data_IF_090679793112
#
_entry.id   IF_090679793112
#
_cell.length_a   1.000
_cell.length_b   1.000
_cell.length_c   1.000
_cell.angle_alpha   90.00
_cell.angle_beta   90.00
_cell.angle_gamma   90.00
#
_symmetry.space_group_name_H-M   'P 1'
#
loop_
_entity.id
_entity.type
_entity.pdbx_description
1 polymer ?
#
# COMPACT_ATOMS: atom_id res chain seq x y z
N UNK A 1 30.12 -24.72 2.56
CA UNK A 1 28.83 -24.50 2.67
C UNK A 1 28.71 -22.66 2.69
N UNK A 2 28.72 -21.93 1.98
CA UNK A 2 28.67 -20.49 2.54
C UNK A 2 26.78 -20.44 2.38
N UNK A 3 26.36 -20.31 3.94
CA UNK A 3 25.13 -19.84 3.99
C UNK A 3 25.17 -18.03 3.67
N UNK A 4 24.47 -17.99 2.53
CA UNK A 4 24.63 -16.80 1.96
C UNK A 4 22.72 -16.00 2.66
N UNK A 5 23.11 -16.09 4.30
CA UNK A 5 21.69 -15.28 4.47
C UNK A 5 21.61 -14.07 4.17
N UNK A 6 20.50 -13.68 3.03
CA UNK A 6 19.57 -12.96 2.70
C UNK A 6 19.36 -11.89 4.10
N UNK A 7 20.29 -11.20 4.37
CA UNK A 7 19.62 -9.85 5.40
C UNK A 7 19.28 -9.09 4.98
N UNK A 8 17.67 -9.15 4.78
CA UNK A 8 17.49 -7.48 4.21
C UNK A 8 16.98 -7.18 5.95
N UNK A 9 17.72 -6.11 6.05
CA UNK A 9 17.67 -5.78 6.99
C UNK A 9 15.98 -5.45 7.94
N UNK A 10 16.01 -5.78 9.03
CA UNK A 10 14.26 -5.80 9.51
C UNK A 10 13.39 -4.49 9.65
N UNK A 11 14.19 -3.05 9.62
CA UNK A 11 13.54 -2.46 9.04
C UNK A 11 13.04 -2.52 7.41
N UNK A 12 13.79 -2.91 6.88
CA UNK A 12 13.04 -3.02 5.00
C UNK A 12 12.05 -3.65 5.54
N UNK A 13 12.00 -5.03 6.47
CA UNK A 13 10.52 -6.00 6.38
C UNK A 13 9.31 -5.24 6.54
N UNK A 14 9.73 -4.41 8.14
CA UNK A 14 8.78 -3.58 8.70
C UNK A 14 8.10 -2.68 7.51
N UNK A 15 8.96 -1.84 7.14
CA UNK A 15 8.76 -0.96 6.62
C UNK A 15 7.52 -1.76 4.93
N UNK A 16 8.11 -2.31 4.47
CA UNK A 16 7.49 -2.79 3.47
C UNK A 16 5.89 -3.57 4.18
N UNK A 17 5.72 -4.19 4.99
CA UNK A 17 4.87 -4.73 5.80
C UNK A 17 3.61 -3.48 6.24
N UNK A 18 4.40 -2.06 6.47
CA UNK A 18 3.28 -1.23 6.81
C UNK A 18 2.70 -0.81 5.29
N UNK A 19 3.40 -0.53 4.29
CA UNK A 19 2.72 0.20 2.78
C UNK A 19 2.15 -1.06 2.71
N UNK A 20 2.29 -2.72 3.19
CA UNK A 20 0.80 -3.03 2.60
C UNK A 20 -0.30 -2.84 3.10
N UNK A 21 0.24 -3.16 4.81
CA UNK A 21 -0.90 -2.73 5.75
C UNK A 21 -2.00 -1.52 5.52
N UNK A 22 -1.61 -0.51 4.64
CA UNK A 22 -1.65 0.50 4.38
C UNK A 22 -2.58 0.35 3.34
N UNK A 23 -2.11 0.15 2.23
CA UNK A 23 -2.23 -0.16 0.65
C UNK A 23 -3.83 -1.27 0.67
N UNK A 24 -4.08 -2.46 1.73
CA UNK A 24 -5.09 -2.97 2.10
C UNK A 24 -6.13 -2.49 2.64
N UNK A 25 -5.69 -1.64 3.73
CA UNK A 25 -7.02 -0.54 4.29
C UNK A 25 -6.95 0.58 3.30
N UNK A 26 -6.26 1.20 2.27
CA UNK A 26 -6.97 1.98 1.22
C UNK A 26 -7.68 1.63 0.22
N UNK A 27 -7.21 0.61 -0.21
CA UNK A 27 -8.24 -0.11 -1.24
C UNK A 27 -9.58 -0.56 -0.63
N UNK A 28 -9.98 -0.93 0.58
CA UNK A 28 -11.14 -1.09 1.09
C UNK A 28 -12.03 0.34 1.36
N UNK A 29 -11.45 1.20 1.74
CA UNK A 29 -11.76 2.66 1.65
C UNK A 29 -11.79 2.97 0.24
N UNK A 30 -11.58 2.67 -0.72
CA UNK A 30 -11.82 2.72 -2.22
C UNK A 30 -13.21 1.79 -2.88
N UNK A 31 -13.28 0.98 -2.23
CA UNK A 31 -14.11 -0.33 -2.51
C UNK A 31 -15.40 0.75 -1.50
N UNK A 32 -15.39 1.10 -0.48
CA UNK A 32 -16.66 1.47 0.48
C UNK A 32 -17.09 2.53 -0.37
N UNK A 33 -16.15 3.68 -0.70
CA UNK A 33 -16.40 4.88 -1.49
C UNK A 33 -17.21 4.38 -3.06
N UNK A 34 -17.08 3.37 -3.85
CA UNK A 34 -17.49 3.40 -4.78
C UNK A 34 -18.48 2.48 -4.95
N UNK A 35 -19.06 1.67 -3.61
CA UNK A 35 -20.35 1.35 -3.51
C UNK A 35 -21.45 2.14 -2.67
N UNK A 36 -20.94 3.48 -2.33
CA UNK A 36 -21.32 4.65 -1.89
C UNK A 36 -21.62 5.75 -2.41
N UNK A 37 -21.16 6.24 -3.63
CA UNK A 37 -21.25 7.24 -4.11
C UNK A 37 -21.58 8.07 -3.89
N UNK A 38 -23.15 8.40 -3.06
CA UNK A 38 -23.50 9.43 -2.57
C UNK A 38 -22.77 10.23 -1.28
N UNK A 39 -22.17 9.11 -0.61
CA UNK A 39 -21.99 9.59 0.91
C UNK A 39 -20.38 9.92 0.68
N UNK A 40 -19.55 9.89 -0.13
CA UNK A 40 -17.95 10.45 -0.68
C UNK A 40 -17.72 11.76 -1.95
N UNK A 41 -17.20 12.67 -1.93
CA UNK A 41 -17.01 13.42 -2.74
C UNK A 41 -16.10 12.67 -4.01
N UNK A 42 -15.95 12.34 -5.47
CA UNK A 42 -15.11 12.28 -5.89
C UNK A 42 -14.02 12.71 -5.94
N UNK A 43 -13.35 13.56 -5.47
CA UNK A 43 -12.26 14.20 -4.90
C UNK A 43 -11.53 13.36 -3.81
N UNK A 44 -12.38 12.61 -3.25
CA UNK A 44 -11.58 11.76 -1.99
C UNK A 44 -11.68 10.61 -3.04
N UNK A 45 -12.41 9.99 -3.83
CA UNK A 45 -12.22 8.86 -4.24
C UNK A 45 -10.82 8.98 -5.20
N UNK A 46 -10.52 10.30 -6.12
CA UNK A 46 -9.12 10.35 -6.73
C UNK A 46 -8.36 10.34 -6.00
N UNK A 47 -8.21 11.07 -4.65
CA UNK A 47 -7.05 11.27 -3.83
C UNK A 47 -6.38 10.13 -3.18
N UNK A 48 -7.87 9.20 -2.98
CA UNK A 48 -7.12 7.65 -2.88
C UNK A 48 -6.57 6.76 -3.80
N UNK A 49 -7.20 6.73 -5.01
CA UNK A 49 -6.26 6.31 -5.62
C UNK A 49 -5.07 6.75 -6.03
N UNK A 50 -5.02 7.99 -6.26
CA UNK A 50 -3.26 8.56 -6.13
C UNK A 50 -2.44 8.14 -4.84
N UNK A 51 -3.05 8.15 -3.76
CA UNK A 51 -2.07 7.43 -2.89
C UNK A 51 -2.27 5.61 -2.68
N UNK A 52 -3.17 5.13 -3.49
CA UNK A 52 -2.79 3.89 -3.38
C UNK A 52 -1.92 3.50 -4.70
N UNK A 53 -1.78 4.31 -5.86
CA UNK A 53 -1.05 4.08 -6.49
C UNK A 53 0.65 4.85 -6.34
N UNK A 54 0.87 5.68 -5.40
CA UNK A 54 1.92 5.88 -4.11
C UNK A 54 2.17 4.77 -3.52
N UNK A 55 1.52 3.87 -3.21
CA UNK A 55 1.92 2.72 -1.83
C UNK A 55 2.63 1.90 -3.03
N UNK A 56 1.95 1.16 -3.86
CA UNK A 56 2.31 0.45 -5.14
C UNK A 56 3.75 0.54 -5.48
N UNK A 57 3.79 1.95 -5.79
CA UNK A 57 5.26 2.82 -6.58
C UNK A 57 5.99 2.26 -5.41
N UNK A 58 5.93 2.73 -4.06
CA UNK A 58 6.89 2.41 -3.04
C UNK A 58 7.49 0.83 -2.69
N UNK A 59 5.74 0.36 -2.39
CA UNK A 59 6.25 -1.33 -2.00
C UNK A 59 7.28 -1.88 -3.52
N UNK A 60 7.16 -1.73 -4.88
CA UNK A 60 7.96 -2.04 -6.06
C UNK A 60 9.44 -1.64 -5.83
N UNK A 61 9.83 -0.32 -4.94
CA UNK A 61 11.10 -0.29 -4.70
C UNK A 61 11.74 -0.62 -3.82
N UNK A 62 10.88 -1.23 -2.53
CA UNK A 62 11.46 -1.98 -1.41
C UNK A 62 11.18 -3.90 -1.35
N UNK A 63 10.97 -4.28 -2.61
CA UNK A 63 10.80 -5.48 -3.62
C UNK A 63 11.11 -6.31 -2.95
N UNK A 64 10.13 -6.64 -1.76
CA UNK A 64 10.10 -7.88 -1.31
C UNK A 64 8.67 -8.22 -1.83
#
# INVERSE_FOLDING_TARGET
>A
MTTAECKTPVAKKCYYNLLAASYERAERILNEMQRNPEKYSSEMARDTMAYLFHLKKEMRRYGM
#
